data_IF_815681521595
#
_entry.id   IF_815681521595
#
_cell.length_a   1.000
_cell.length_b   1.000
_cell.length_c   1.000
_cell.angle_alpha   90.00
_cell.angle_beta   90.00
_cell.angle_gamma   90.00
#
_symmetry.space_group_name_H-M   'P 1'
#
loop_
_entity.id
_entity.type
_entity.pdbx_description
1 polymer ?
#
# COMPACT_ATOMS: atom_id res chain seq x y z
N UNK A 1 -2.76 -3.48 6.98
CA UNK A 1 -3.29 -3.67 8.08
C UNK A 1 -3.04 -2.22 8.83
N UNK A 2 -3.82 -1.38 9.92
CA UNK A 2 -3.55 -0.66 9.58
C UNK A 2 -3.72 -0.12 11.01
N UNK A 3 -3.25 0.88 11.75
CA UNK A 3 -2.50 1.38 12.92
C UNK A 3 -3.89 1.90 13.57
N UNK A 4 -4.26 0.83 14.60
CA UNK A 4 -5.85 1.57 14.99
C UNK A 4 -5.03 2.34 16.48
N UNK A 5 -5.67 2.82 17.40
CA UNK A 5 -5.78 3.24 18.89
C UNK A 5 -4.41 2.50 19.56
N UNK A 6 -3.87 2.79 20.30
CA UNK A 6 -2.85 3.10 21.33
C UNK A 6 -3.22 3.39 22.95
N UNK A 7 -2.98 2.51 24.00
CA UNK A 7 -3.21 3.08 25.18
C UNK A 7 -1.85 2.97 26.14
N UNK A 8 -2.07 4.47 26.36
CA UNK A 8 -0.69 4.48 27.43
C UNK A 8 -1.09 4.08 28.82
N UNK A 9 -0.08 3.89 29.79
CA UNK A 9 -0.18 3.97 31.39
C UNK A 9 -0.18 5.66 31.98
N UNK A 10 0.19 5.68 33.30
CA UNK A 10 0.26 7.02 34.11
C UNK A 10 1.10 7.60 33.55
N UNK A 11 1.77 7.02 33.18
CA UNK A 11 3.27 7.68 32.62
C UNK A 11 3.40 8.42 31.60
N UNK A 12 2.49 8.26 30.61
CA UNK A 12 2.40 8.44 29.33
C UNK A 12 2.90 7.40 28.24
N UNK A 13 3.61 6.63 29.23
CA UNK A 13 4.54 5.66 28.08
C UNK A 13 3.29 4.72 27.45
N UNK A 14 3.25 4.34 25.90
CA UNK A 14 2.21 3.40 25.62
C UNK A 14 2.72 1.69 25.88
N UNK A 15 1.58 1.37 26.17
CA UNK A 15 1.30 -0.07 26.97
C UNK A 15 1.07 -0.86 26.18
N UNK A 16 -0.11 -0.38 25.31
CA UNK A 16 -0.70 -1.18 24.07
C UNK A 16 -1.00 -0.90 22.74
N UNK A 17 -0.69 -1.50 21.87
CA UNK A 17 -1.75 -0.69 20.39
C UNK A 17 -2.06 -1.90 19.66
N UNK A 18 -3.09 -1.46 18.52
CA UNK A 18 -4.25 -1.84 18.33
C UNK A 18 -3.70 -1.59 16.59
N UNK A 19 -3.49 -2.83 15.96
CA UNK A 19 -3.52 -3.18 14.87
C UNK A 19 -4.81 -3.63 13.69
N UNK A 20 -5.69 -2.92 13.09
CA UNK A 20 -6.64 -3.70 12.61
C UNK A 20 -6.69 -4.45 11.30
N UNK A 21 -7.33 -4.94 10.67
CA UNK A 21 -7.13 -5.70 9.04
C UNK A 21 -8.07 -4.82 8.28
N UNK A 22 -7.88 -5.23 7.16
CA UNK A 22 -8.45 -3.92 6.03
C UNK A 22 -9.97 -4.23 6.15
N UNK A 23 -11.04 -3.53 6.26
CA UNK A 23 -12.39 -3.32 6.37
C UNK A 23 -12.69 -2.81 7.80
N UNK A 24 -12.33 -2.52 8.64
CA UNK A 24 -12.60 -2.06 9.85
C UNK A 24 -12.94 -0.75 9.68
N UNK A 25 -14.10 -0.63 10.70
CA UNK A 25 -15.45 0.88 11.01
C UNK A 25 -16.23 0.63 9.98
N UNK A 26 -16.63 1.95 9.87
CA UNK A 26 -18.23 1.92 9.35
C UNK A 26 -17.66 3.34 8.14
N UNK A 27 -18.15 3.44 7.51
CA UNK A 27 -18.09 4.88 6.73
C UNK A 27 -19.30 6.15 6.95
N UNK A 28 -18.52 7.05 7.78
CA UNK A 28 -19.30 7.91 8.22
C UNK A 28 -20.63 8.63 7.41
N UNK A 29 -21.52 8.98 7.85
CA UNK A 29 -22.94 9.60 7.23
C UNK A 29 -22.67 10.60 6.40
N UNK A 30 -21.94 11.49 7.16
CA UNK A 30 -21.08 12.79 5.87
C UNK A 30 -21.27 12.47 4.70
N UNK A 31 -20.37 11.32 4.37
CA UNK A 31 -20.28 10.77 3.14
C UNK A 31 -21.22 9.79 2.37
N UNK A 32 -22.19 10.14 2.76
CA UNK A 32 -23.61 9.88 1.84
C UNK A 32 -23.98 10.78 1.55
N UNK A 33 -24.07 11.95 2.19
CA UNK A 33 -24.71 13.06 1.79
C UNK A 33 -24.29 14.23 1.28
N UNK A 34 -22.87 14.05 0.87
CA UNK A 34 -22.08 15.27 0.19
C UNK A 34 -22.69 15.89 -0.76
N UNK A 35 -23.65 16.78 -1.17
CA UNK A 35 -24.01 17.78 -1.89
C UNK A 35 -23.18 18.05 -3.33
N UNK A 36 -21.92 18.19 -3.12
CA UNK A 36 -20.56 18.92 -3.36
C UNK A 36 -20.00 17.86 -4.58
N UNK A 37 -20.26 16.21 -4.49
CA UNK A 37 -19.99 15.61 -5.01
C UNK A 37 -20.06 15.46 -7.05
N UNK A 38 -18.83 15.71 -7.36
CA UNK A 38 -18.39 15.26 -8.54
C UNK A 38 -18.50 14.11 -9.34
N UNK A 39 -18.22 13.09 -8.80
CA UNK A 39 -18.07 11.34 -9.00
C UNK A 39 -19.01 10.72 -8.15
N UNK A 40 -19.52 9.60 -8.41
CA UNK A 40 -20.12 8.52 -8.04
C UNK A 40 -19.63 8.39 -7.03
N UNK A 41 -20.48 7.73 -5.49
CA UNK A 41 -20.09 6.87 -4.56
C UNK A 41 -18.79 6.10 -4.57
N UNK A 42 -18.20 5.56 -4.00
CA UNK A 42 -17.28 4.63 -4.31
C UNK A 42 -17.35 3.10 -3.43
N UNK A 43 -18.02 2.11 -4.16
CA UNK A 43 -18.12 0.96 -3.18
C UNK A 43 -17.79 0.86 -1.81
N UNK A 44 -18.73 0.11 -1.06
CA UNK A 44 -18.76 0.29 0.54
C UNK A 44 -17.20 -0.69 0.54
N UNK A 45 -16.78 -0.57 1.45
CA UNK A 45 -15.50 -1.44 1.76
C UNK A 45 -15.50 -1.43 2.92
N UNK A 46 -15.75 -0.93 3.70
CA UNK A 46 -15.69 -1.02 5.60
C UNK A 46 -17.37 -1.75 5.76
N UNK A 47 -16.73 -3.06 6.73
CA UNK A 47 -17.90 -3.66 7.11
C UNK A 47 -17.81 -3.75 8.52
N UNK A 48 -17.09 -2.74 9.38
CA UNK A 48 -17.02 -3.01 10.61
C UNK A 48 -16.23 -4.46 11.40
N UNK A 49 -15.44 -5.17 10.31
CA UNK A 49 -14.61 -5.95 10.74
C UNK A 49 -14.05 -5.87 11.82
N UNK A 50 -13.82 -6.88 13.24
CA UNK A 50 -13.30 -6.46 14.06
C UNK A 50 -11.95 -7.30 14.49
N UNK A 51 -11.35 -8.05 13.52
CA UNK A 51 -10.06 -8.37 13.36
C UNK A 51 -8.84 -7.84 13.36
N UNK A 52 -8.28 -8.02 14.21
CA UNK A 52 -7.36 -7.54 14.97
C UNK A 52 -5.85 -8.00 15.77
N UNK A 53 -4.94 -7.50 15.29
CA UNK A 53 -3.84 -7.61 16.59
C UNK A 53 -3.52 -6.88 17.42
N UNK A 54 -3.27 -7.04 18.54
CA UNK A 54 -3.18 -6.76 20.03
C UNK A 54 -1.88 -6.87 20.35
N UNK A 55 -0.94 -5.78 20.42
CA UNK A 55 0.85 -5.66 20.94
C UNK A 55 0.80 -4.71 22.14
N UNK A 56 1.22 -5.82 23.39
CA UNK A 56 1.79 -5.37 24.32
C UNK A 56 3.27 -4.81 24.59
N UNK A 57 3.68 -3.61 25.18
CA UNK A 57 5.17 -3.18 25.93
C UNK A 57 5.36 -4.38 27.09
N UNK A 58 6.27 -5.58 26.98
CA UNK A 58 6.98 -6.42 28.22
C UNK A 58 7.90 -5.45 29.09
N UNK A 59 7.19 -4.88 29.66
CA UNK A 59 7.64 -3.52 30.57
C UNK A 59 9.35 -4.45 31.22
N UNK A 60 9.51 -5.93 31.61
CA UNK A 60 10.30 -6.69 31.90
C UNK A 60 11.54 -7.10 31.55
N UNK A 61 11.53 -6.53 29.71
CA UNK A 61 12.85 -6.53 28.83
C UNK A 61 12.99 -5.45 27.84
N UNK A 62 11.38 -4.37 27.39
CA UNK A 62 11.35 -3.62 27.01
C UNK A 62 10.90 -4.12 25.74
N UNK A 63 10.53 -5.25 25.46
CA UNK A 63 9.92 -5.22 24.10
C UNK A 63 8.32 -5.43 23.94
N UNK A 64 8.23 -5.18 22.45
CA UNK A 64 6.69 -5.46 22.20
C UNK A 64 6.25 -7.15 21.79
N UNK A 65 5.76 -7.39 22.78
CA UNK A 65 4.97 -8.94 22.46
C UNK A 65 3.08 -8.58 21.49
N UNK A 66 3.07 -10.18 21.27
CA UNK A 66 1.36 -10.13 21.05
C UNK A 66 1.29 -10.48 21.67
N UNK A 67 -0.38 -9.72 22.41
CA UNK A 67 -1.28 -9.90 23.35
C UNK A 67 -2.48 -11.16 22.41
N UNK A 68 -2.78 -10.33 21.73
CA UNK A 68 -4.18 -11.45 20.88
C UNK A 68 -3.93 -11.04 19.55
N UNK A 69 -4.34 -11.68 19.09
CA UNK A 69 -5.03 -12.18 17.67
C UNK A 69 -6.19 -12.39 17.28
N UNK A 70 -7.27 -11.33 17.13
CA UNK A 70 -8.60 -12.09 16.18
C UNK A 70 -8.60 -12.15 15.18
N UNK A 71 -8.52 -13.18 14.62
CA UNK A 71 -8.67 -13.65 13.16
C UNK A 71 -9.70 -14.02 12.52
N UNK A 72 -11.30 -14.07 13.33
CA UNK A 72 -12.36 -14.18 12.28
C UNK A 72 -12.59 -12.78 11.42
N UNK A 73 -13.53 -12.88 10.41
CA UNK A 73 -14.03 -12.17 9.71
C UNK A 73 -15.05 -12.11 9.35
N UNK A 74 -15.53 -10.67 9.29
CA UNK A 74 -17.16 -10.97 9.08
C UNK A 74 -16.72 -10.54 7.75
N UNK A 75 -16.38 -10.75 6.37
CA UNK A 75 -16.45 -11.15 5.00
C UNK A 75 -15.22 -12.09 4.61
N UNK A 76 -15.26 -12.19 3.22
CA UNK A 76 -14.21 -12.92 2.56
C UNK A 76 -12.87 -12.30 2.73
N UNK A 77 -11.87 -13.34 2.80
CA UNK A 77 -10.98 -12.72 2.66
C UNK A 77 -10.53 -12.44 1.26
N UNK A 78 -9.31 -11.36 0.48
CA UNK A 78 -8.85 -11.18 -0.88
C UNK A 78 -8.19 -12.42 -1.60
N UNK A 79 -8.97 -12.69 -2.37
CA UNK A 79 -8.33 -13.98 -3.38
C UNK A 79 -6.84 -13.66 -3.45
N UNK A 80 -5.88 -14.85 -3.51
CA UNK A 80 -4.40 -14.88 -3.80
C UNK A 80 -4.07 -13.88 -4.82
N UNK A 81 -5.45 -14.52 -5.91
CA UNK A 81 -5.07 -13.55 -7.42
C UNK A 81 -4.91 -12.55 -7.54
N UNK A 82 -5.39 -11.62 -6.58
CA UNK A 82 -5.15 -10.16 -6.50
C UNK A 82 -3.91 -10.05 -5.64
N UNK A 83 -3.15 -10.20 -5.20
CA UNK A 83 -1.94 -9.90 -4.23
C UNK A 83 -1.47 -8.84 -5.24
N UNK A 84 -0.98 -9.24 -6.33
CA UNK A 84 -0.14 -8.62 -7.02
C UNK A 84 -0.86 -7.08 -6.92
N UNK A 85 -1.58 -6.50 -6.75
CA UNK A 85 -2.75 -5.24 -7.05
C UNK A 85 -2.82 -4.44 -5.48
N UNK A 86 -1.63 -6.01 -4.66
CA UNK A 86 -2.17 -5.01 -2.85
C UNK A 86 -1.34 -4.32 -3.22
N UNK A 87 -1.01 -2.69 -2.43
CA UNK A 87 -0.12 -2.17 -2.29
C UNK A 87 1.32 -2.47 -1.75
N UNK A 88 0.88 -3.28 -0.17
CA UNK A 88 1.93 -3.77 0.27
C UNK A 88 2.58 -4.97 -0.26
N UNK A 89 2.04 -5.25 -1.36
CA UNK A 89 3.15 -6.59 -2.19
C UNK A 89 3.46 -6.06 -3.55
N UNK A 90 3.19 -4.92 -3.90
CA UNK A 90 3.74 -4.12 -5.16
C UNK A 90 4.94 -3.35 -4.74
N UNK A 91 5.89 -3.92 -4.85
CA UNK A 91 7.60 -3.16 -5.33
C UNK A 91 7.97 -3.84 -6.23
N UNK A 92 8.82 -2.43 -7.03
CA UNK A 92 9.94 -2.26 -8.20
C UNK A 92 10.82 -2.36 -7.41
N UNK A 93 11.52 -3.68 -7.36
CA UNK A 93 13.26 -3.95 -7.17
C UNK A 93 13.78 -3.19 -8.05
N UNK A 94 15.30 -3.45 -7.11
CA UNK A 94 16.12 -2.39 -8.31
C UNK A 94 16.32 -3.01 -9.09
N UNK A 95 17.19 -4.37 -9.44
CA UNK A 95 16.70 -5.24 -10.52
C UNK A 95 15.71 -4.82 -11.79
N UNK A 96 14.79 -4.42 -11.33
CA UNK A 96 13.19 -4.02 -12.08
C UNK A 96 14.06 -2.60 -13.03
N UNK A 97 13.88 -1.78 -11.74
CA UNK A 97 14.72 -0.41 -12.23
C UNK A 97 15.81 -0.12 -13.36
N UNK A 98 16.78 -1.20 -13.14
CA UNK A 98 17.39 -1.41 -14.11
C UNK A 98 17.08 -1.55 -15.73
N UNK A 99 16.69 -2.67 -15.69
CA UNK A 99 15.96 -2.74 -16.96
C UNK A 99 14.97 -2.04 -17.33
N UNK A 100 14.32 -0.99 -16.71
CA UNK A 100 13.49 -0.26 -17.31
C UNK A 100 14.13 0.71 -17.62
N UNK A 101 14.97 1.37 -16.68
CA UNK A 101 16.32 2.51 -17.27
C UNK A 101 16.40 1.84 -18.67
N UNK A 102 17.20 1.28 -18.87
CA UNK A 102 17.69 0.33 -20.62
C UNK A 102 16.79 0.08 -21.58
N UNK A 103 15.44 -0.29 -21.19
CA UNK A 103 14.73 -0.60 -22.14
C UNK A 103 13.83 0.82 -22.13
N UNK A 104 13.81 2.02 -21.75
CA UNK A 104 13.31 3.26 -21.98
C UNK A 104 14.06 4.40 -22.84
N UNK A 105 15.69 3.90 -22.27
CA UNK A 105 16.54 4.37 -23.02
C UNK A 105 16.57 3.93 -24.50
N UNK A 106 16.43 2.69 -24.44
CA UNK A 106 16.07 2.35 -25.97
C UNK A 106 15.18 2.73 -26.66
N UNK A 107 14.26 3.54 -25.96
CA UNK A 107 13.03 3.94 -26.66
C UNK A 107 11.56 3.07 -26.95
N UNK A 108 11.71 2.09 -25.72
CA UNK A 108 10.43 1.39 -25.31
C UNK A 108 9.55 2.42 -24.74
N UNK A 109 8.17 2.34 -25.27
CA UNK A 109 7.50 3.26 -24.32
C UNK A 109 6.83 1.98 -23.11
N UNK A 110 6.35 2.67 -22.33
CA UNK A 110 6.13 2.33 -21.13
C UNK A 110 5.04 0.94 -21.02
N UNK A 111 4.52 1.22 -21.77
CA UNK A 111 3.33 0.13 -21.74
C UNK A 111 3.76 -0.70 -22.47
N UNK A 112 4.98 -0.78 -23.11
CA UNK A 112 5.82 -1.98 -23.99
C UNK A 112 6.65 -2.98 -22.86
N UNK A 113 7.16 -1.71 -21.97
CA UNK A 113 8.14 -2.22 -21.15
C UNK A 113 7.22 -3.09 -19.62
N UNK A 114 6.22 -2.68 -19.93
CA UNK A 114 5.08 -3.16 -18.48
C UNK A 114 4.81 -4.28 -19.52
N UNK A 115 4.85 -4.79 -20.79
CA UNK A 115 3.99 -6.07 -21.32
C UNK A 115 5.29 -7.08 -21.52
N UNK A 116 6.97 -6.46 -21.16
CA UNK A 116 7.57 -7.51 -21.30
C UNK A 116 8.18 -8.12 -19.94
N UNK A 117 8.11 -7.49 -18.90
CA UNK A 117 7.98 -7.58 -17.88
C UNK A 117 6.55 -8.72 -17.11
N UNK A 118 5.10 -8.30 -17.38
CA UNK A 118 4.21 -9.51 -17.63
C UNK A 118 4.42 -10.53 -18.69
N UNK A 119 5.59 -10.77 -19.17
CA UNK A 119 5.43 -11.74 -20.24
C UNK A 119 7.11 -12.72 -19.44
N UNK A 120 7.59 -11.94 -19.22
CA UNK A 120 8.67 -12.49 -18.28
C UNK A 120 8.07 -13.47 -16.90
N UNK A 121 7.51 -12.79 -16.50
CA UNK A 121 6.68 -13.40 -15.16
C UNK A 121 5.28 -14.30 -15.42
N UNK A 122 5.12 -14.65 -16.72
CA UNK A 122 3.84 -15.99 -16.96
C UNK A 122 2.92 -14.87 -16.95
N UNK A 123 2.49 -13.72 -16.79
CA UNK A 123 1.50 -12.79 -17.02
C UNK A 123 1.36 -11.86 -15.95
N UNK A 124 0.36 -10.73 -16.23
CA UNK A 124 0.26 -9.52 -15.50
C UNK A 124 -0.08 -10.12 -13.70
N UNK A 125 -0.64 -10.83 -13.13
CA UNK A 125 -0.96 -11.29 -12.17
C UNK A 125 0.26 -11.84 -11.20
N UNK A 126 1.38 -12.61 -11.48
CA UNK A 126 2.44 -13.05 -11.43
C UNK A 126 3.62 -11.28 -11.60
N UNK A 127 3.26 -10.49 -11.69
CA UNK A 127 4.02 -9.34 -11.37
C UNK A 127 4.09 -8.72 -10.35
N UNK A 128 4.64 -8.38 -9.67
CA UNK A 128 4.43 -7.52 -8.06
C UNK A 128 4.93 -5.70 -8.44
N UNK A 129 4.38 -5.85 -9.64
CA UNK A 129 4.26 -4.06 -9.87
C UNK A 129 2.96 -4.01 -10.83
N UNK A 130 2.23 -2.67 -10.96
CA UNK A 130 1.28 -2.63 -11.69
C UNK A 130 1.84 -1.52 -12.71
N UNK A 131 0.62 -1.09 -13.82
CA UNK A 131 1.01 -0.59 -14.66
C UNK A 131 1.59 1.08 -13.95
N UNK A 132 0.67 1.78 -13.11
CA UNK A 132 0.80 2.85 -12.32
C UNK A 132 1.54 2.74 -11.61
N UNK A 133 2.11 1.95 -10.75
CA UNK A 133 3.28 2.02 -10.40
C UNK A 133 4.96 2.40 -10.96
N UNK A 134 4.56 1.43 -12.45
CA UNK A 134 6.04 1.77 -13.66
C UNK A 134 5.61 3.83 -13.83
N UNK A 135 4.46 3.74 -14.27
CA UNK A 135 4.00 5.75 -14.56
C UNK A 135 4.48 6.56 -13.54
N UNK A 136 4.11 6.13 -12.48
CA UNK A 136 4.59 6.88 -11.29
C UNK A 136 6.05 7.15 -11.19
N UNK A 137 6.79 5.43 -11.19
CA UNK A 137 8.11 5.69 -11.36
C UNK A 137 8.99 6.68 -12.42
N UNK A 138 8.40 6.09 -13.55
CA UNK A 138 9.02 7.15 -14.50
C UNK A 138 9.08 8.46 -14.26
N UNK A 139 7.81 8.97 -14.21
CA UNK A 139 7.62 10.73 -13.64
C UNK A 139 8.46 10.75 -12.80
N UNK A 140 8.37 10.09 -11.36
CA UNK A 140 9.51 10.41 -10.72
C UNK A 140 11.04 10.46 -11.29
N UNK A 141 11.42 9.82 -12.21
CA UNK A 141 13.01 9.84 -12.72
C UNK A 141 12.79 10.70 -13.34
N UNK A 142 11.62 11.26 -14.36
CA UNK A 142 11.32 12.84 -15.11
C UNK A 142 12.17 14.19 -14.11
N UNK A 143 11.07 14.10 -13.01
CA UNK A 143 11.03 15.48 -12.52
C UNK A 143 12.60 15.17 -11.94
N UNK A 144 13.07 14.44 -11.46
CA UNK A 144 14.47 14.26 -10.86
C UNK A 144 15.13 15.00 -11.92
N UNK A 145 15.56 14.46 -13.33
CA UNK A 145 16.60 15.36 -13.98
C UNK A 145 16.16 15.92 -14.40
N UNK A 146 15.06 16.95 -14.63
CA UNK A 146 14.30 18.29 -14.78
C UNK A 146 14.83 19.35 -13.16
N UNK A 147 15.00 18.92 -12.22
CA UNK A 147 14.91 19.45 -11.21
C UNK A 147 16.80 19.73 -11.08
N UNK A 148 17.94 18.59 -11.49
CA UNK A 148 19.61 18.36 -11.58
C UNK A 148 19.79 19.62 -12.85
N UNK A 149 18.85 19.63 -14.27
CA UNK A 149 18.77 20.45 -14.94
C UNK A 149 19.05 21.57 -15.09
N UNK A 150 17.82 22.07 -13.56
CA UNK A 150 17.73 23.47 -13.62
C UNK A 150 18.74 23.94 -12.48
N UNK A 151 19.28 23.37 -11.36
CA UNK A 151 20.30 23.48 -10.84
C UNK A 151 21.92 23.53 -11.57
N UNK A 152 21.89 23.06 -12.52
CA UNK A 152 23.30 23.23 -13.06
C UNK A 152 23.45 24.87 -14.01
N UNK A 153 22.14 25.18 -14.05
CA UNK A 153 21.91 26.59 -14.60
C UNK A 153 22.13 28.13 -13.86
N UNK A 154 22.99 28.03 -12.55
CA UNK A 154 23.21 28.86 -11.24
C UNK A 154 24.71 29.36 -10.87
#
# INVERSE_FOLDING_TARGET
MQKGDSIKDEEENFVRKFFYYNRQGVREKKHYKRVDRKRPHKPETRTNCNTKLVMFLDKSCGKWRMKALVEEHNHDLSSPVFTNIMAPHRKITEGHKAHIHSMHEAGFHTTQIMGFFAHMCGGYHNLNLISKDLYNYMDGVRQFRIVEGDAAQQ
#
